data_IF_834437283882
#
_entry.id   IF_834437283882
#
_cell.length_a   1.000
_cell.length_b   1.000
_cell.length_c   1.000
_cell.angle_alpha   90.00
_cell.angle_beta   90.00
_cell.angle_gamma   90.00
#
_symmetry.space_group_name_H-M   'P 1'
#
loop_
_entity.id
_entity.type
_entity.pdbx_description
1 polymer ?
#
# COMPACT_ATOMS: atom_id res chain seq x y z
N UNK A 1 -6.03 7.11 -13.96
CA UNK A 1 -5.84 7.93 -12.99
C UNK A 1 -4.58 6.63 -12.95
N UNK A 2 -3.58 7.29 -12.40
CA UNK A 2 -2.14 6.44 -12.08
C UNK A 2 -2.38 5.98 -10.89
N UNK A 3 -2.78 4.43 -10.41
CA UNK A 3 -2.87 3.68 -9.35
C UNK A 3 -1.61 3.76 -8.21
N UNK A 4 -1.57 4.49 -7.63
CA UNK A 4 -0.71 4.73 -6.23
C UNK A 4 -0.54 3.76 -5.01
N UNK A 5 0.33 2.87 -4.90
CA UNK A 5 0.83 1.69 -4.28
C UNK A 5 1.85 2.36 -3.42
N UNK A 6 1.55 1.68 -1.92
CA UNK A 6 2.43 1.76 -0.81
C UNK A 6 2.99 0.68 -0.82
N UNK A 7 4.15 0.57 -0.83
CA UNK A 7 5.24 -0.75 -0.02
C UNK A 7 6.12 -0.78 1.53
N UNK A 8 5.46 -1.30 2.11
CA UNK A 8 5.55 -1.35 3.36
C UNK A 8 6.70 -2.59 3.79
N UNK A 9 7.71 -2.42 4.21
CA UNK A 9 8.82 -3.35 3.96
C UNK A 9 10.27 -3.00 4.61
N UNK A 10 10.45 -3.53 6.22
CA UNK A 10 11.84 -3.50 6.25
C UNK A 10 13.06 -3.51 5.96
N UNK A 11 13.06 -4.51 5.11
CA UNK A 11 14.24 -4.70 4.13
C UNK A 11 14.83 -3.94 3.42
N UNK A 12 15.65 -2.99 3.19
CA UNK A 12 16.04 -2.28 1.92
C UNK A 12 15.81 -2.59 0.90
N UNK A 13 16.42 -3.35 0.53
CA UNK A 13 17.43 -4.36 -0.77
C UNK A 13 15.85 -4.83 -1.51
N UNK A 14 14.88 -5.43 -0.77
CA UNK A 14 13.46 -5.86 -1.16
C UNK A 14 12.30 -4.48 -1.76
N UNK A 15 13.02 -3.73 -0.99
CA UNK A 15 11.91 -2.33 -1.15
C UNK A 15 12.42 -1.70 -2.02
N UNK A 16 13.79 -1.95 -2.64
CA UNK A 16 14.18 -1.08 -3.73
C UNK A 16 13.48 -1.47 -4.81
N UNK A 17 13.61 -3.21 -4.79
CA UNK A 17 13.35 -3.83 -5.95
C UNK A 17 11.66 -3.68 -6.32
N UNK A 18 10.82 -4.30 -5.16
CA UNK A 18 9.56 -4.20 -5.33
C UNK A 18 9.24 -2.49 -6.05
N UNK A 19 9.82 -1.39 -5.35
CA UNK A 19 9.59 0.19 -6.20
C UNK A 19 10.34 -0.25 -7.48
N UNK A 20 11.09 -0.66 -8.01
CA UNK A 20 11.82 -0.47 -8.90
C UNK A 20 10.86 -1.53 -9.97
N UNK A 21 10.36 -2.77 -10.24
CA UNK A 21 9.64 -2.85 -10.62
C UNK A 21 8.13 -2.31 -10.64
N UNK A 22 7.75 -1.92 -9.74
CA UNK A 22 6.49 -1.26 -10.23
C UNK A 22 6.43 0.16 -10.29
N UNK A 23 7.27 1.15 -10.16
CA UNK A 23 7.45 1.77 -11.04
C UNK A 23 7.77 2.01 -12.78
N UNK A 24 8.49 1.00 -12.96
CA UNK A 24 8.38 0.18 -14.32
C UNK A 24 7.52 -0.21 -14.95
N UNK A 25 6.59 -0.36 -14.04
CA UNK A 25 5.05 -1.09 -14.59
C UNK A 25 4.10 0.50 -14.86
N UNK A 26 4.71 1.35 -14.67
CA UNK A 26 4.05 2.90 -14.56
C UNK A 26 3.22 3.32 -13.54
N UNK A 27 3.61 2.53 -12.53
CA UNK A 27 2.69 2.45 -11.27
C UNK A 27 3.35 3.98 -10.07
N UNK A 28 2.46 4.63 -9.32
CA UNK A 28 3.60 5.65 -8.37
C UNK A 28 3.31 4.58 -7.08
N UNK A 29 4.97 4.84 -6.98
CA UNK A 29 4.79 3.98 -5.50
C UNK A 29 5.65 4.99 -4.59
N UNK A 30 4.68 4.92 -3.34
CA UNK A 30 5.59 5.41 -2.09
C UNK A 30 6.36 3.73 -1.06
N UNK A 31 7.20 4.13 -0.18
CA UNK A 31 8.06 3.43 0.53
C UNK A 31 8.07 3.47 2.00
N UNK A 32 7.72 2.76 2.47
CA UNK A 32 7.52 2.43 3.95
C UNK A 32 8.20 2.11 4.77
N UNK A 33 9.65 1.88 5.69
CA UNK A 33 10.18 0.97 6.27
C UNK A 33 10.02 0.38 7.17
N UNK A 34 8.84 1.22 7.73
CA UNK A 34 8.00 1.27 9.35
C UNK A 34 6.75 1.06 9.30
N UNK A 35 6.05 0.46 9.92
CA UNK A 35 4.71 0.43 10.41
C UNK A 35 4.02 1.72 10.68
N UNK A 36 4.93 2.94 11.41
CA UNK A 36 3.73 4.29 11.59
C UNK A 36 4.65 5.24 10.45
N UNK A 37 5.47 4.84 9.59
CA UNK A 37 5.92 5.53 8.68
C UNK A 37 4.79 5.43 7.30
N UNK A 38 4.26 3.63 7.22
CA UNK A 38 3.38 3.49 6.55
C UNK A 38 2.23 3.80 6.97
N UNK A 39 1.49 4.51 7.92
CA UNK A 39 0.54 4.68 8.49
C UNK A 39 0.28 6.09 8.26
N UNK A 40 1.53 6.95 8.17
CA UNK A 40 1.10 8.18 7.84
C UNK A 40 1.33 8.48 6.41
N UNK A 41 1.95 7.61 5.73
CA UNK A 41 2.14 7.59 4.18
C UNK A 41 0.56 7.40 3.50
N UNK A 42 0.18 6.05 4.21
CA UNK A 42 -1.35 5.60 3.87
C UNK A 42 -2.52 6.64 3.85
N UNK A 43 -2.40 7.31 5.06
CA UNK A 43 -3.37 8.46 5.55
C UNK A 43 -2.63 9.40 4.72
N UNK A 44 -1.74 9.82 3.67
CA UNK A 44 -1.60 10.80 2.97
C UNK A 44 -2.03 10.61 1.40
N UNK A 45 -1.82 9.20 1.09
CA UNK A 45 -2.27 8.54 0.10
C UNK A 45 -3.69 8.42 -0.09
N UNK A 46 -4.69 8.33 0.91
CA UNK A 46 -5.84 8.94 1.10
C UNK A 46 -6.82 7.58 0.52
N UNK A 47 -6.11 6.01 0.25
CA UNK A 47 -6.79 4.77 0.06
C UNK A 47 -8.30 4.84 0.11
N UNK A 48 -8.87 4.82 -0.37
CA UNK A 48 -10.50 5.05 -1.16
C UNK A 48 -10.66 3.15 -0.18
N UNK A 49 -10.72 3.02 1.08
CA UNK A 49 -10.71 1.58 1.44
C UNK A 49 -12.15 1.77 1.20
N UNK A 50 -12.69 0.57 0.57
CA UNK A 50 -13.87 0.14 0.24
C UNK A 50 -13.54 -0.89 1.10
N UNK A 51 -13.63 -0.91 2.21
CA UNK A 51 -14.40 -1.77 3.31
C UNK A 51 -14.75 -3.27 3.03
N UNK A 52 -14.05 -3.96 2.23
CA UNK A 52 -14.20 -5.20 2.39
C UNK A 52 -15.14 -5.49 3.77
N UNK A 53 -15.98 -5.60 4.16
CA UNK A 53 -16.43 -5.84 5.05
C UNK A 53 -16.67 -7.29 5.29
N UNK A 54 -16.16 -7.79 5.84
CA UNK A 54 -16.36 -9.08 6.47
C UNK A 54 -17.58 -9.68 6.58
N UNK A 55 -18.17 -10.47 5.74
CA UNK A 55 -19.46 -11.32 6.07
C UNK A 55 -20.28 -10.93 7.81
N UNK A 56 -21.38 -10.94 6.82
CA UNK A 56 -22.69 -10.46 7.95
C UNK A 56 -22.99 -11.78 8.43
N UNK A 57 -23.00 -12.19 9.90
CA UNK A 57 -23.64 -13.80 10.30
C UNK A 57 -24.87 -13.36 10.58
N UNK A 58 -25.62 -12.46 10.66
CA UNK A 58 -27.01 -12.14 10.77
C UNK A 58 -27.69 -12.50 9.87
N UNK A 59 -27.88 -13.50 8.73
CA UNK A 59 -28.81 -13.75 7.71
C UNK A 59 -29.41 -14.96 7.75
N UNK A 60 -29.94 -15.46 9.00
CA UNK A 60 -30.43 -16.50 9.70
C UNK A 60 -31.96 -15.86 10.27
#
# INVERSE_FOLDING_TARGET
>A
MPKRILVVEDEANIRQTLRYNLVKEGYEVSEAGTGPEALNEARRIRPRTRECRSHDPRRR
#
